data_IF_406147236807
#
_entry.id   IF_406147236807
#
_cell.length_a   1.000
_cell.length_b   1.000
_cell.length_c   1.000
_cell.angle_alpha   90.00
_cell.angle_beta   90.00
_cell.angle_gamma   90.00
#
_symmetry.space_group_name_H-M   'P 1'
#
loop_
_entity.id
_entity.type
_entity.pdbx_description
1 polymer ?
#
# COMPACT_ATOMS: atom_id res chain seq x y z
N UNK A 1 32.65 -28.25 -1.83
CA UNK A 1 31.09 -28.71 -1.24
C UNK A 1 30.43 -27.51 -1.41
N UNK A 2 29.40 -27.06 -2.41
CA UNK A 2 28.81 -25.89 -2.33
C UNK A 2 27.81 -25.45 -1.51
N UNK A 3 27.69 -24.76 -0.80
CA UNK A 3 26.63 -24.27 0.59
C UNK A 3 25.00 -24.24 -0.35
N UNK A 4 24.03 -24.91 0.48
CA UNK A 4 22.90 -25.26 -0.34
C UNK A 4 22.29 -24.00 -0.44
N UNK A 5 21.68 -23.42 -1.42
CA UNK A 5 21.09 -22.05 -1.84
C UNK A 5 19.62 -22.36 -0.66
N UNK A 6 19.43 -21.13 -0.24
CA UNK A 6 18.24 -21.26 0.77
C UNK A 6 17.09 -21.03 -0.32
N UNK A 7 16.06 -21.92 -0.33
CA UNK A 7 14.75 -21.80 -0.88
C UNK A 7 13.95 -20.90 -0.26
N UNK A 8 13.57 -19.74 -0.93
CA UNK A 8 12.24 -18.88 -0.21
C UNK A 8 11.58 -19.36 -0.32
N UNK A 9 10.58 -19.91 0.89
CA UNK A 9 9.11 -20.32 0.92
C UNK A 9 8.27 -19.11 0.63
N UNK A 10 7.81 -18.38 -0.15
CA UNK A 10 6.75 -17.52 -0.86
C UNK A 10 5.34 -17.74 -0.14
N UNK A 11 4.85 -17.30 1.17
CA UNK A 11 3.45 -17.07 1.40
C UNK A 11 2.64 -16.40 1.17
N UNK A 12 1.50 -16.83 1.01
CA UNK A 12 0.02 -15.78 0.51
C UNK A 12 -0.31 -15.58 1.56
N UNK A 13 -0.59 -14.56 2.04
CA UNK A 13 -2.08 -14.32 2.78
C UNK A 13 -3.30 -13.02 2.59
N UNK A 14 -4.37 -13.65 2.36
CA UNK A 14 -5.42 -12.80 2.19
C UNK A 14 -6.78 -12.35 3.60
N UNK A 15 -6.35 -11.51 3.67
CA UNK A 15 -7.55 -10.70 4.60
C UNK A 15 -8.57 -9.98 4.05
N UNK A 16 -9.87 -10.09 4.46
CA UNK A 16 -11.29 -9.44 3.97
C UNK A 16 -11.69 -8.82 5.11
N UNK A 17 -12.05 -7.41 5.04
CA UNK A 17 -12.19 -6.36 6.35
C UNK A 17 -13.71 -5.68 5.78
N UNK A 18 -15.10 -5.96 6.26
CA UNK A 18 -16.19 -5.20 5.74
C UNK A 18 -16.04 -3.97 6.21
N UNK A 19 -16.80 -2.96 5.29
CA UNK A 19 -16.79 -1.85 6.22
C UNK A 19 -18.27 -0.67 6.04
N UNK A 20 -18.58 -0.96 7.36
CA UNK A 20 -19.85 -0.09 6.99
C UNK A 20 -20.06 1.12 6.27
N UNK A 21 -19.48 1.20 5.31
CA UNK A 21 -19.98 2.71 4.55
C UNK A 21 -20.24 2.28 3.01
N UNK A 22 -20.35 3.41 2.75
CA UNK A 22 -20.74 3.63 0.52
C UNK A 22 -19.35 3.13 0.19
N UNK A 23 -19.23 2.56 -0.69
CA UNK A 23 -17.64 2.75 -2.05
C UNK A 23 -17.45 3.96 -1.72
N UNK A 24 -18.37 4.67 -2.31
CA UNK A 24 -18.29 6.14 -3.01
C UNK A 24 -17.75 7.30 -1.56
N UNK A 25 -17.92 6.22 -0.27
CA UNK A 25 -16.87 6.88 0.64
C UNK A 25 -15.52 6.60 1.26
N UNK A 26 -15.64 5.27 1.14
CA UNK A 26 -14.36 5.03 1.25
C UNK A 26 -13.06 4.78 0.39
N UNK A 27 -13.58 4.53 -1.02
CA UNK A 27 -12.46 4.52 -2.05
C UNK A 27 -11.85 5.66 -2.69
N UNK A 28 -12.22 6.78 -2.25
CA UNK A 28 -11.47 7.91 -2.13
C UNK A 28 -10.71 8.08 -1.35
N UNK A 29 -10.64 7.87 0.38
CA UNK A 29 -9.98 7.73 0.96
C UNK A 29 -8.62 6.39 0.73
N UNK A 30 -8.98 5.70 0.26
CA UNK A 30 -8.20 4.55 0.01
C UNK A 30 -7.09 5.21 -1.52
N UNK A 31 -7.94 5.62 -2.65
CA UNK A 31 -7.25 6.32 -3.68
C UNK A 31 -6.43 7.64 -3.45
N UNK A 32 -6.66 8.90 -1.93
CA UNK A 32 -5.99 9.31 -1.71
C UNK A 32 -4.36 9.15 -1.18
N UNK A 33 -3.69 7.99 -0.72
CA UNK A 33 -2.64 7.53 -0.61
C UNK A 33 -2.44 7.96 0.45
N UNK A 34 -3.09 8.50 1.30
CA UNK A 34 -3.04 9.24 2.78
C UNK A 34 -3.33 7.99 3.45
N UNK A 35 -2.16 6.47 3.41
CA UNK A 35 -2.43 5.86 4.30
C UNK A 35 -1.85 5.85 5.69
N UNK A 36 -1.62 6.97 6.30
CA UNK A 36 -1.41 7.17 8.09
C UNK A 36 -3.46 7.31 8.31
N UNK A 37 -4.41 7.76 7.43
CA UNK A 37 -5.56 7.87 7.78
C UNK A 37 -6.14 6.54 8.55
N UNK A 38 -6.07 5.31 7.49
CA UNK A 38 -6.33 4.13 8.05
C UNK A 38 -5.73 3.07 8.15
N UNK A 39 -4.10 3.08 7.99
CA UNK A 39 -3.50 2.42 8.28
C UNK A 39 -2.52 2.76 9.37
N UNK A 40 -3.06 2.37 10.92
CA UNK A 40 -2.21 3.19 11.95
C UNK A 40 -1.01 2.84 12.60
N UNK A 41 -0.20 2.13 11.39
CA UNK A 41 1.25 1.30 11.78
C UNK A 41 2.02 2.59 10.36
N UNK A 42 1.53 3.02 9.81
CA UNK A 42 2.02 4.34 8.89
C UNK A 42 2.02 5.74 9.68
N UNK A 43 3.40 6.52 10.09
CA UNK A 43 3.14 7.86 10.40
C UNK A 43 2.57 8.66 9.27
N UNK A 44 3.34 8.37 8.25
CA UNK A 44 3.62 9.07 6.91
C UNK A 44 3.43 8.58 5.86
N UNK A 45 3.33 8.65 4.31
CA UNK A 45 3.22 7.98 2.92
C UNK A 45 3.68 9.20 2.31
N UNK A 46 4.75 9.37 1.92
CA UNK A 46 5.24 10.58 0.94
C UNK A 46 5.76 10.16 -0.25
N UNK A 47 5.02 10.62 -1.26
CA UNK A 47 5.31 10.71 -3.03
C UNK A 47 6.35 10.77 -3.30
N UNK A 48 7.41 9.97 -3.90
CA UNK A 48 9.10 9.94 -4.50
C UNK A 48 8.83 10.58 -5.93
N UNK A 49 7.51 10.56 -6.68
CA UNK A 49 7.96 11.15 -7.60
C UNK A 49 6.39 12.08 -7.90
N UNK A 50 6.63 13.40 -8.91
CA UNK A 50 5.14 14.57 -8.32
C UNK A 50 3.79 14.23 -9.07
N UNK A 51 3.49 12.39 -9.16
CA UNK A 51 2.29 12.13 -9.43
C UNK A 51 1.57 12.08 -7.82
N UNK A 52 0.92 12.32 -8.11
CA UNK A 52 -0.34 11.97 -6.58
C UNK A 52 -1.37 11.17 -6.62
N UNK A 53 -1.63 10.52 -5.65
CA UNK A 53 -2.65 9.85 -5.37
C UNK A 53 -2.59 8.37 -6.08
N UNK A 54 -3.17 7.18 -6.49
CA UNK A 54 -3.66 6.01 -7.05
C UNK A 54 -3.05 6.32 -8.41
N UNK A 55 -1.95 6.78 -8.87
CA UNK A 55 -1.60 6.56 -10.12
C UNK A 55 -0.64 5.61 -10.73
N UNK A 56 -0.65 4.57 -11.97
CA UNK A 56 -0.18 3.92 -12.09
C UNK A 56 1.77 4.30 -12.58
N UNK A 57 2.39 3.43 -11.69
CA UNK A 57 4.22 3.99 -11.69
C UNK A 57 4.37 5.29 -10.62
N UNK A 58 3.48 5.53 -10.34
CA UNK A 58 4.10 6.43 -9.02
C UNK A 58 4.44 5.51 -7.60
N UNK A 59 5.34 5.93 -7.00
CA UNK A 59 6.21 5.44 -6.01
C UNK A 59 5.85 6.28 -4.43
N UNK A 60 5.60 5.87 -4.02
CA UNK A 60 5.52 5.99 -2.67
C UNK A 60 6.85 5.42 -1.39
N UNK A 61 7.02 6.29 -0.39
CA UNK A 61 7.92 5.41 0.55
C UNK A 61 6.97 6.03 1.80
N UNK A 62 7.03 5.01 2.38
CA UNK A 62 6.01 4.52 3.91
C UNK A 62 7.00 5.11 4.97
N UNK A 63 7.02 5.61 5.99
CA UNK A 63 7.42 5.87 7.04
C UNK A 63 6.84 5.60 8.26
N UNK A 64 6.93 4.16 9.36
CA UNK A 64 6.37 3.68 10.01
C UNK A 64 6.84 4.32 11.38
N UNK A 65 5.93 3.89 12.51
CA UNK A 65 6.37 4.69 13.58
C UNK A 65 7.10 3.97 14.24
N UNK A 66 7.38 2.91 13.91
CA UNK A 66 8.86 2.48 14.60
C UNK A 66 10.10 2.85 13.26
N UNK A 67 10.26 3.85 13.14
CA UNK A 67 11.13 4.14 11.99
C UNK A 67 11.50 3.71 10.75
N UNK A 68 10.58 2.51 10.72
CA UNK A 68 11.17 1.53 9.34
C UNK A 68 10.98 2.42 8.45
N UNK A 69 10.84 2.13 6.85
CA UNK A 69 10.81 2.75 5.37
C UNK A 69 10.62 1.54 4.58
N UNK A 70 9.55 1.68 3.80
CA UNK A 70 9.05 0.90 2.96
C UNK A 70 8.53 1.27 1.84
N UNK A 71 8.90 0.86 0.44
CA UNK A 71 8.84 1.71 -0.99
C UNK A 71 7.77 0.58 -1.29
N UNK A 72 6.88 1.72 -1.95
CA UNK A 72 5.83 1.07 -2.79
C UNK A 72 5.56 1.43 -4.33
N UNK A 73 5.07 1.15 -5.14
CA UNK A 73 4.93 1.14 -6.49
C UNK A 73 3.48 0.89 -6.96
N UNK A 74 3.16 1.51 -7.58
CA UNK A 74 1.66 1.18 -7.64
C UNK A 74 1.52 0.70 -9.13
N UNK A 75 1.31 -0.60 -9.27
CA UNK A 75 1.58 -1.78 -10.46
C UNK A 75 0.21 -1.61 -11.35
N UNK A 76 -0.93 -1.38 -10.52
CA UNK A 76 -2.42 -1.38 -11.16
C UNK A 76 -3.04 -0.40 -10.23
N UNK A 77 -4.50 -0.16 -11.32
CA UNK A 77 -5.18 1.15 -10.23
C UNK A 77 -6.60 0.59 -10.96
N UNK A 78 -7.42 0.42 -10.47
CA UNK A 78 -8.96 0.15 -11.11
C UNK A 78 -9.86 0.81 -10.55
N UNK A 79 -10.91 1.81 -11.46
CA UNK A 79 -12.07 2.61 -10.76
C UNK A 79 -12.59 1.44 -9.93
N UNK A 80 -13.43 1.70 -8.81
CA UNK A 80 -14.24 0.32 -8.61
C UNK A 80 -15.44 1.85 -8.65
N UNK A 81 -16.37 1.39 -10.04
CA UNK A 81 -17.58 1.52 -10.16
C UNK A 81 -18.88 1.32 -9.45
N UNK A 82 -19.64 1.57 -8.81
CA UNK A 82 -20.55 0.65 -7.95
C UNK A 82 -21.84 0.74 -9.58
#
# INVERSE_FOLDING_TARGET
>A
MAAPTPTAIATHIEETHVIPSAITEVWPVIKGMKMETWWNLVDKATPDSPGTGLALGSTYTLHFKDGTKWGIVIVEASELHK
#
